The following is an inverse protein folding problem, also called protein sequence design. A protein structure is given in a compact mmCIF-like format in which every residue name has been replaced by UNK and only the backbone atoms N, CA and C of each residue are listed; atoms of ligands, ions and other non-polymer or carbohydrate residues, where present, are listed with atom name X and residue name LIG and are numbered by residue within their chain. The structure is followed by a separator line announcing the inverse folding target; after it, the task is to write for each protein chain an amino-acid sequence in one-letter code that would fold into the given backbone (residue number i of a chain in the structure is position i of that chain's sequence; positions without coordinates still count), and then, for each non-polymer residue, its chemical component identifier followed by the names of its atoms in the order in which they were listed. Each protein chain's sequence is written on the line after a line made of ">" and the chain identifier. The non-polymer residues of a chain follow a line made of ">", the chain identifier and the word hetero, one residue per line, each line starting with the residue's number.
data_IF_466630965859
#
_entry.id   IF_466630965859
#
_cell.length_a   1.000
_cell.length_b   1.000
_cell.length_c   1.000
_cell.angle_alpha   90.00
_cell.angle_beta   90.00
_cell.angle_gamma   90.00
#
_symmetry.space_group_name_H-M   'P 1'
#
loop_
_entity.id
_entity.type
_entity.pdbx_description
1 polymer ?
#
# COMPACT_ATOMS: atom_id res chain seq x y z
N UNK A 1 -38.67 -7.17 -4.11
CA UNK A 1 -37.60 -8.38 -3.01
C UNK A 1 -36.79 -7.18 -2.56
N UNK A 2 -36.60 -7.39 -1.17
CA UNK A 2 -35.33 -7.13 -0.22
C UNK A 2 -34.44 -7.44 -0.69
N UNK A 3 -33.37 -7.21 -1.08
CA UNK A 3 -31.75 -7.94 -1.24
C UNK A 3 -30.88 -6.98 0.24
N UNK A 4 -30.93 -6.98 1.19
CA UNK A 4 -30.49 -6.88 1.87
C UNK A 4 -28.71 -8.13 1.29
N UNK A 5 -27.91 -7.43 1.12
CA UNK A 5 -26.76 -7.89 0.96
C UNK A 5 -26.22 -8.12 2.61
N UNK A 6 -26.40 -9.54 3.18
CA UNK A 6 -25.70 -9.81 4.36
C UNK A 6 -24.26 -9.47 4.45
N UNK A 7 -24.04 -7.70 5.01
CA UNK A 7 -22.58 -7.56 5.58
C UNK A 7 -21.77 -8.04 6.26
N UNK A 8 -22.40 -9.21 6.97
CA UNK A 8 -21.81 -10.37 8.04
C UNK A 8 -20.87 -11.60 7.02
N UNK A 9 -21.06 -11.77 5.80
CA UNK A 9 -19.94 -12.47 5.01
C UNK A 9 -18.72 -11.84 4.75
N UNK A 10 -18.01 -10.89 5.03
CA UNK A 10 -17.19 -10.00 4.52
C UNK A 10 -15.69 -10.06 5.73
N UNK A 11 -15.67 -11.14 6.54
CA UNK A 11 -14.86 -11.15 7.49
C UNK A 11 -14.22 -12.59 8.06
N UNK A 12 -13.92 -13.17 6.60
CA UNK A 12 -13.02 -14.46 6.86
C UNK A 12 -11.77 -15.09 5.83
N UNK A 13 -11.49 -14.07 5.34
CA UNK A 13 -10.22 -14.82 4.81
C UNK A 13 -8.77 -13.76 4.86
N UNK A 14 -8.92 -12.81 5.78
CA UNK A 14 -7.75 -11.52 5.95
C UNK A 14 -6.73 -12.28 6.61
N UNK A 15 -6.29 -13.33 7.00
CA UNK A 15 -4.97 -13.37 7.71
C UNK A 15 -3.99 -13.90 6.59
N UNK A 16 -3.30 -12.87 6.38
CA UNK A 16 -1.54 -13.22 5.21
C UNK A 16 -0.76 -11.97 5.62
N UNK A 17 0.40 -12.70 6.24
CA UNK A 17 1.58 -12.53 5.77
C UNK A 17 2.50 -13.12 6.05
N UNK A 18 2.56 -13.53 4.41
CA UNK A 18 4.51 -14.01 4.37
C UNK A 18 5.74 -13.63 4.80
N UNK A 19 5.30 -14.01 6.12
CA UNK A 19 6.90 -13.69 6.86
C UNK A 19 8.84 -13.29 5.89
N UNK A 20 8.45 -14.79 4.92
CA UNK A 20 9.18 -14.79 3.96
C UNK A 20 9.85 -13.18 3.02
N UNK A 21 8.27 -12.85 2.74
CA UNK A 21 8.69 -11.59 1.48
C UNK A 21 9.36 -10.37 2.64
N UNK A 22 9.18 -10.06 3.75
CA UNK A 22 9.73 -8.99 4.20
C UNK A 22 11.20 -9.25 5.27
N UNK A 23 11.56 -10.32 5.32
CA UNK A 23 12.98 -10.79 5.69
C UNK A 23 13.83 -10.69 4.02
N UNK A 24 12.82 -11.17 3.16
CA UNK A 24 13.65 -10.85 1.91
C UNK A 24 14.26 -9.60 1.48
N UNK A 25 13.19 -9.14 1.22
CA UNK A 25 13.33 -7.43 1.12
C UNK A 25 14.28 -6.79 1.62
N UNK A 26 14.41 -6.85 3.41
CA UNK A 26 14.91 -6.24 3.82
C UNK A 26 16.86 -6.68 3.78
N UNK A 27 16.77 -7.84 3.24
CA UNK A 27 18.12 -8.31 3.28
C UNK A 27 18.62 -7.45 2.13
N UNK A 28 18.30 -7.95 0.81
CA UNK A 28 18.28 -7.41 -0.11
C UNK A 28 18.37 -5.49 -0.28
N UNK A 29 17.38 -5.28 0.36
CA UNK A 29 17.64 -3.41 0.85
C UNK A 29 18.96 -3.02 1.59
N UNK A 30 19.31 -4.10 2.24
CA UNK A 30 21.32 -3.82 3.01
C UNK A 30 22.11 -4.20 2.59
N UNK A 31 21.92 -4.69 1.56
CA UNK A 31 23.36 -5.27 0.78
C UNK A 31 23.23 -4.08 -0.32
N UNK A 32 22.44 -3.37 -0.98
CA UNK A 32 22.05 -2.56 -2.56
C UNK A 32 22.61 -1.10 -1.97
N UNK A 33 22.11 -0.80 -0.77
CA UNK A 33 21.99 0.37 -0.60
C UNK A 33 23.85 1.04 -0.10
N UNK A 34 24.09 2.28 -0.26
CA UNK A 34 25.48 2.51 0.03
C UNK A 34 25.74 3.17 1.24
N UNK A 35 26.70 2.75 1.95
CA UNK A 35 27.14 3.11 3.11
C UNK A 35 27.11 3.83 4.05
N UNK A 36 26.53 5.04 3.34
CA UNK A 36 26.26 6.90 3.78
C UNK A 36 24.27 6.40 3.84
N UNK A 37 24.12 5.78 3.42
CA UNK A 37 22.75 5.73 3.53
C UNK A 37 21.98 4.91 4.43
N UNK A 38 22.74 3.55 4.80
CA UNK A 38 22.86 2.53 5.43
C UNK A 38 22.61 3.00 7.47
N UNK A 39 23.16 4.93 7.24
CA UNK A 39 23.03 5.28 8.56
C UNK A 39 21.41 5.71 8.63
N UNK A 40 20.80 4.63 9.53
CA UNK A 40 19.01 5.72 10.09
C UNK A 40 19.41 6.55 10.68
N UNK A 41 18.94 7.53 9.87
CA UNK A 41 18.35 9.20 11.03
C UNK A 41 18.39 8.90 12.79
N UNK A 42 18.94 9.20 13.50
CA UNK A 42 18.34 9.32 14.35
C UNK A 42 17.23 9.60 15.26
N UNK A 43 16.32 10.00 14.37
CA UNK A 43 14.85 10.26 14.78
C UNK A 43 14.13 9.65 13.89
N UNK A 44 13.99 7.97 13.27
CA UNK A 44 13.32 7.57 12.76
C UNK A 44 12.82 5.76 12.96
N UNK A 45 11.93 5.84 13.85
CA UNK A 45 11.24 4.46 14.43
C UNK A 45 11.87 3.07 13.00
N UNK A 46 12.09 2.65 13.19
CA UNK A 46 12.01 1.34 12.41
C UNK A 46 10.81 0.50 12.68
N UNK A 47 9.99 0.22 11.66
CA UNK A 47 8.90 -0.68 12.53
C UNK A 47 9.26 -2.35 12.01
N UNK A 48 8.93 -2.66 13.22
CA UNK A 48 9.28 -4.54 13.28
C UNK A 48 7.83 -5.22 12.22
N UNK A 49 8.33 -6.37 11.86
CA UNK A 49 7.48 -7.01 11.01
C UNK A 49 6.75 -7.51 11.44
N UNK A 50 6.31 -7.36 12.90
CA UNK A 50 5.39 -7.63 13.63
C UNK A 50 4.24 -6.62 13.49
N UNK A 51 4.89 -5.34 13.84
CA UNK A 51 4.24 -4.03 13.76
C UNK A 51 3.25 -3.74 12.58
N UNK A 52 4.00 -3.63 11.70
CA UNK A 52 3.58 -3.94 10.17
C UNK A 52 2.59 -5.39 9.51
N UNK A 53 2.67 -6.55 10.22
CA UNK A 53 1.77 -8.01 9.90
C UNK A 53 0.52 -7.18 10.60
N UNK A 54 0.82 -7.03 12.02
CA UNK A 54 -0.58 -6.89 12.84
C UNK A 54 -1.50 -5.71 12.28
N UNK A 55 -0.80 -4.39 11.37
CA UNK A 55 -1.59 -3.58 11.16
C UNK A 55 -2.42 -3.41 9.90
N UNK A 56 -1.22 -5.22 8.91
CA UNK A 56 -1.88 -5.62 7.31
C UNK A 56 -3.23 -6.26 8.09
N UNK A 57 -3.76 -6.84 8.97
CA UNK A 57 -4.00 -7.78 9.14
C UNK A 57 -5.19 -7.62 10.10
N UNK A 58 -5.15 -6.72 11.19
CA UNK A 58 -6.08 -6.24 12.18
C UNK A 58 -6.81 -4.83 12.06
N UNK A 59 -6.27 -3.87 11.04
CA UNK A 59 -6.73 -2.52 10.83
C UNK A 59 -7.37 -2.67 10.16
N UNK A 60 -8.90 -1.99 10.29
CA UNK A 60 -10.12 -2.05 9.91
C UNK A 60 -9.75 -1.64 8.28
N UNK A 61 -10.71 -2.45 7.75
CA UNK A 61 -10.72 -1.70 6.00
C UNK A 61 -11.76 -0.19 6.02
N UNK A 62 -12.69 -0.12 6.84
CA UNK A 62 -13.42 1.14 7.03
C UNK A 62 -12.70 2.39 7.07
N UNK A 63 -11.73 1.97 7.88
CA UNK A 63 -10.83 3.58 7.77
C UNK A 63 -9.37 3.55 7.25
N UNK A 64 -9.02 2.30 7.57
CA UNK A 64 -7.36 1.91 7.38
C UNK A 64 -7.19 1.58 5.54
N UNK A 65 -8.23 1.03 5.01
CA UNK A 65 -7.93 0.65 3.60
C UNK A 65 -7.06 1.46 3.06
N UNK A 66 -6.94 2.30 2.39
CA UNK A 66 -5.79 2.98 1.80
C UNK A 66 -4.55 3.25 2.49
N UNK A 67 -4.47 3.24 3.86
CA UNK A 67 -3.12 3.18 4.75
C UNK A 67 -2.25 1.54 4.59
N UNK A 68 -3.09 0.75 4.70
CA UNK A 68 -2.92 -0.67 4.19
C UNK A 68 -2.33 -0.56 2.58
N UNK A 69 -2.84 -0.45 1.79
CA UNK A 69 -2.51 -0.37 0.28
C UNK A 69 -1.29 0.56 -0.07
N UNK A 70 -1.21 1.59 0.80
CA UNK A 70 0.30 2.55 0.62
C UNK A 70 1.10 1.88 1.40
N UNK A 71 1.35 0.63 2.31
CA UNK A 71 2.39 -0.32 3.31
C UNK A 71 2.29 -0.99 2.58
N UNK A 72 1.67 -1.75 2.04
CA UNK A 72 1.92 -2.92 0.92
C UNK A 72 2.87 -2.43 -0.40
N UNK A 73 2.32 -1.27 -1.00
CA UNK A 73 3.31 -0.73 -2.09
C UNK A 73 4.69 -0.57 -1.48
N UNK A 74 4.69 0.03 0.25
CA UNK A 74 5.80 0.38 0.49
C UNK A 74 6.98 -0.60 0.91
N UNK A 75 6.19 -1.83 1.12
CA UNK A 75 6.81 -3.00 1.19
C UNK A 75 7.22 -3.92 -0.02
N UNK A 76 6.71 -4.28 -0.91
CA UNK A 76 7.30 -4.50 -1.95
C UNK A 76 7.85 -4.03 -3.04
N UNK A 77 7.62 -2.34 -3.12
CA UNK A 77 7.78 -1.72 -4.12
C UNK A 77 8.91 -0.67 -3.39
N UNK A 78 8.84 -0.59 -2.62
CA UNK A 78 9.97 0.51 -1.71
C UNK A 78 9.82 1.80 -2.01
N UNK A 79 9.02 1.91 -2.33
CA UNK A 79 8.34 2.84 -3.54
C UNK A 79 8.49 4.62 -2.42
N UNK A 80 9.07 5.86 -3.41
CA UNK A 80 8.95 6.91 -2.94
C UNK A 80 7.89 7.60 -2.92
N UNK A 81 7.18 8.53 -1.74
CA UNK A 81 5.96 9.08 -1.62
C UNK A 81 5.69 10.06 -2.86
N UNK A 82 6.65 10.37 -3.78
CA UNK A 82 6.77 11.20 -4.59
C UNK A 82 6.07 10.37 -6.33
N UNK A 83 6.40 8.91 -6.03
CA UNK A 83 6.25 7.91 -7.08
C UNK A 83 4.38 7.78 -6.82
N UNK A 84 4.24 7.05 -5.82
CA UNK A 84 2.66 6.62 -5.11
C UNK A 84 2.34 8.18 -5.32
N UNK A 85 2.38 9.75 -4.87
CA UNK A 85 1.65 10.76 -5.42
C UNK A 85 1.33 10.87 -7.07
N UNK A 86 2.29 10.17 -7.80
CA UNK A 86 2.32 10.06 -9.30
C UNK A 86 1.72 9.17 -9.93
N UNK A 87 1.80 8.31 -9.46
CA UNK A 87 0.81 6.57 -9.88
C UNK A 87 -0.43 6.74 -10.24
N UNK A 88 -0.59 6.48 -11.73
CA UNK A 88 -1.97 6.16 -12.18
C UNK A 88 -2.67 5.02 -12.17
N UNK A 89 -3.67 4.83 -12.72
CA UNK A 89 -4.65 3.60 -12.42
C UNK A 89 -4.00 2.37 -13.67
N UNK A 90 -3.21 2.92 -14.67
CA UNK A 90 -3.30 2.22 -16.06
C UNK A 90 -2.12 1.64 -15.26
N UNK A 91 -0.81 2.58 -14.68
CA UNK A 91 0.20 1.79 -14.24
C UNK A 91 0.00 0.46 -13.07
N UNK A 92 -1.06 0.42 -12.68
CA UNK A 92 -1.73 -0.88 -11.36
C UNK A 92 -2.11 -1.78 -12.22
N UNK A 93 -1.26 -2.77 -13.35
CA UNK A 93 -2.26 -3.76 -14.26
C UNK A 93 -2.33 -4.77 -13.54
N UNK A 94 -3.55 -5.91 -13.59
CA UNK A 94 -3.72 -6.88 -13.04
C UNK A 94 -3.83 -8.18 -14.20
N UNK A 95 -2.84 -8.65 -13.84
CA UNK A 95 -2.67 -10.19 -14.76
C UNK A 95 -2.30 -11.08 -14.18
N UNK A 96 -3.16 -11.88 -14.70
CA UNK A 96 -3.56 -13.33 -13.86
C UNK A 96 -3.85 -13.37 -12.38
N UNK A 97 -2.49 -13.96 -11.78
CA UNK A 97 -3.14 -13.92 -9.82
C UNK A 97 -2.01 -13.37 -9.37
N UNK A 98 -1.39 -11.96 -10.22
CA UNK A 98 -0.85 -11.04 -9.76
C UNK A 98 -1.11 -9.41 -10.11
N UNK A 99 -0.94 -8.20 -9.35
CA UNK A 99 -0.65 -7.22 -10.20
C UNK A 99 0.84 -6.68 -10.47
N UNK A 100 0.75 -6.00 -11.46
CA UNK A 100 2.39 -5.27 -11.90
C UNK A 100 2.01 -3.92 -11.62
N UNK A 101 3.10 -3.29 -11.00
CA UNK A 101 2.85 -2.06 -10.55
C UNK A 101 4.18 -1.17 -11.22
N UNK A 102 3.93 -0.25 -12.16
CA UNK A 102 4.73 0.48 -13.28
C UNK A 102 5.15 1.45 -12.35
N UNK A 103 6.44 2.30 -12.09
CA UNK A 103 6.66 3.60 -11.84
C UNK A 103 7.46 4.27 -12.93
N UNK A 104 7.25 5.42 -13.05
CA UNK A 104 8.27 5.88 -13.86
C UNK A 104 9.50 6.72 -12.61
N UNK A 105 10.63 6.94 -13.21
CA UNK A 105 11.41 7.32 -12.54
C UNK A 105 11.28 8.98 -12.19
N UNK A 106 11.26 9.20 -10.94
CA UNK A 106 11.28 10.48 -10.08
C UNK A 106 12.48 11.18 -9.52
N UNK A 107 13.70 10.11 -9.52
CA UNK A 107 14.96 10.36 -9.21
C UNK A 107 16.35 10.16 -9.81
N UNK A 108 15.89 8.73 -10.05
CA UNK A 108 17.56 8.26 -10.53
C UNK A 108 17.17 7.86 -11.89
N UNK A 109 16.30 8.18 -12.79
CA UNK A 109 16.27 8.27 -14.10
C UNK A 109 16.00 6.62 -14.87
N UNK A 110 15.86 6.00 -13.94
CA UNK A 110 15.49 4.37 -13.81
C UNK A 110 13.92 4.21 -13.37
N UNK A 111 13.11 3.74 -14.54
CA UNK A 111 11.81 3.29 -14.15
C UNK A 111 12.31 1.63 -13.53
N UNK A 112 10.64 1.22 -12.80
CA UNK A 112 10.79 0.05 -12.51
C UNK A 112 9.53 -0.04 -12.06
N UNK A 113 9.68 -1.53 -12.29
CA UNK A 113 8.39 -2.33 -11.46
C UNK A 113 8.46 -3.23 -10.48
N UNK A 114 7.31 -3.71 -10.04
CA UNK A 114 7.28 -4.88 -9.05
C UNK A 114 5.91 -5.25 -8.88
N UNK A 115 6.06 -6.18 -8.25
CA UNK A 115 4.82 -7.44 -8.23
C UNK A 115 3.90 -7.61 -6.95
N UNK A 116 2.70 -7.31 -7.22
CA UNK A 116 2.15 -7.80 -5.57
C UNK A 116 1.30 -9.25 -5.91
N UNK A 117 1.26 -10.13 -4.95
CA UNK A 117 0.39 -11.35 -5.30
C UNK A 117 0.44 -12.17 -3.61
N UNK A 118 -0.27 -13.21 -3.66
CA UNK A 118 -1.25 -13.86 -2.92
C UNK A 118 -2.75 -11.95 -2.08
N UNK A 119 -2.27 -12.39 -0.74
CA UNK A 119 -3.41 -12.06 -0.54
C UNK A 119 -3.71 -10.70 -0.47
N UNK A 120 -2.50 -9.86 -0.70
CA UNK A 120 -2.17 -8.60 -0.87
C UNK A 120 -2.99 -8.01 -2.18
N UNK A 121 -2.86 -8.71 -3.48
CA UNK A 121 -3.76 -9.08 -4.23
C UNK A 121 -5.05 -8.59 -4.28
N UNK A 122 -5.80 -9.38 -3.69
CA UNK A 122 -6.97 -8.78 -3.43
C UNK A 122 -7.38 -7.55 -2.49
N UNK A 123 -6.39 -7.04 -1.72
CA UNK A 123 -7.09 -5.96 -1.36
C UNK A 123 -6.58 -5.23 -1.91
N UNK A 124 -5.49 -4.81 -2.61
CA UNK A 124 -5.14 -4.03 -3.99
C UNK A 124 -6.65 -3.73 -5.17
N UNK A 125 -7.12 -5.47 -4.81
CA UNK A 125 -8.25 -5.60 -6.38
C UNK A 125 -9.41 -4.60 -5.47
N UNK A 126 -9.55 -4.79 -4.29
CA UNK A 126 -10.99 -4.41 -3.71
C UNK A 126 -10.48 -2.77 -3.55
N UNK A 127 -9.47 -1.99 -3.21
CA UNK A 127 -9.44 -0.63 -3.62
C UNK A 127 -9.39 0.02 -4.55
N UNK A 128 -8.74 -0.81 -5.76
CA UNK A 128 -9.31 -0.22 -7.31
C UNK A 128 -10.40 -0.43 -7.60
N UNK A 129 -11.71 -1.25 -7.25
CA UNK A 129 -13.30 -1.81 -7.02
C UNK A 129 -13.59 -0.43 -6.93
N UNK A 130 -13.27 0.14 -5.86
CA UNK A 130 -13.91 1.70 -5.07
C UNK A 130 -13.81 3.12 -5.99
N UNK A 131 -12.61 3.17 -7.28
CA UNK A 131 -12.72 3.90 -7.31
C UNK A 131 -14.07 4.60 -8.38
N UNK A 132 -14.02 5.98 -8.15
CA UNK A 132 -15.65 6.40 -8.36
C UNK A 132 -14.90 6.62 -10.21
N UNK A 133 -16.00 6.25 -10.85
CA UNK A 133 -16.16 6.78 -12.11
C UNK A 133 -15.89 7.93 -12.98
N UNK A 134 -16.40 9.35 -12.02
CA UNK A 134 -16.50 10.59 -12.58
C UNK A 134 -15.11 10.88 -12.00
N UNK A 135 -14.03 10.24 -11.52
CA UNK A 135 -13.09 11.18 -11.04
C UNK A 135 -12.20 11.71 -12.39
N UNK A 136 -11.79 13.28 -12.12
CA UNK A 136 -11.33 13.87 -13.14
C UNK A 136 -9.70 13.52 -13.57
N UNK A 137 -9.38 13.03 -12.94
CA UNK A 137 -7.76 12.35 -13.00
C UNK A 137 -7.51 11.28 -13.06
N UNK A 138 -6.48 10.67 -13.15
CA UNK A 138 -6.01 9.07 -13.56
C UNK A 138 -5.42 8.88 -12.09
N UNK A 139 -4.62 9.64 -10.91
CA UNK A 139 -4.32 8.85 -10.00
C UNK A 139 -4.78 7.95 -9.60
N UNK A 140 -3.88 6.61 -9.18
CA UNK A 140 -4.32 5.44 -8.46
C UNK A 140 -4.72 5.94 -6.69
N UNK A 141 -3.67 6.91 -6.47
CA UNK A 141 -3.76 6.63 -4.73
C UNK A 141 -5.50 8.11 -4.76
N UNK A 142 -6.43 7.42 -4.14
CA UNK A 142 -7.60 8.48 -3.72
C UNK A 142 -8.18 8.70 -2.62
N UNK A 143 -8.36 10.08 -2.27
CA UNK A 143 -8.55 9.71 -0.62
C UNK A 143 -9.77 8.67 -0.56
N UNK A 144 -9.66 8.35 0.69
CA UNK A 144 -10.50 6.73 1.34
C UNK A 144 -11.18 7.68 2.69
N UNK A 145 -12.55 7.63 2.64
CA UNK A 145 -13.39 7.18 4.09
C UNK A 145 -14.00 6.88 4.47
N UNK A 146 -14.54 6.23 5.42
CA UNK A 146 -15.99 5.72 6.01
C UNK A 146 -16.45 4.40 4.82
N UNK A 147 -15.19 3.85 3.95
CA UNK A 147 -16.05 2.75 3.44
C UNK A 147 -15.34 2.92 1.75
N UNK A 148 -15.41 3.83 1.51
CA UNK A 148 -15.96 4.72 0.14
C UNK A 148 -14.25 5.28 0.09
N UNK A 149 -14.03 5.58 -1.59
CA UNK A 149 -13.24 6.33 -2.25
C UNK A 149 -13.20 7.41 -2.76
N UNK A 150 -12.86 8.82 -2.21
CA UNK A 150 -13.92 10.16 -2.55
C UNK A 150 -12.92 10.38 -4.15
N UNK A 151 -13.13 11.54 -4.91
CA UNK A 151 -12.42 11.45 -6.20
C UNK A 151 -11.04 12.66 -6.03
N UNK A 152 -10.91 13.27 -4.90
CA UNK A 152 -9.73 13.72 -4.08
C UNK A 152 -8.27 12.72 -3.82
N UNK A 153 -7.62 13.03 -4.93
CA UNK A 153 -6.05 12.67 -5.16
C UNK A 153 -5.48 12.61 -3.65
N UNK A 154 -4.39 11.29 -3.11
CA UNK A 154 -4.09 11.59 -1.54
C UNK A 154 -2.71 12.54 -2.31
N UNK A 155 -2.60 13.58 -1.22
CA UNK A 155 -0.95 14.42 -1.54
C UNK A 155 -0.12 13.86 -0.58
N UNK A 156 1.20 13.97 -0.81
CA UNK A 156 2.20 13.78 -0.30
C UNK A 156 2.49 13.94 0.77
N UNK A 157 1.90 14.71 1.50
CA UNK A 157 1.93 15.06 2.84
C UNK A 157 0.91 13.49 3.83
N UNK A 158 0.05 13.15 3.32
CA UNK A 158 -0.66 12.13 4.05
C UNK A 158 -0.01 10.56 3.69
N UNK A 159 0.95 10.13 2.47
CA UNK A 159 1.39 9.25 1.81
C UNK A 159 2.40 9.24 3.14
N UNK A 160 3.08 10.50 3.53
CA UNK A 160 4.22 10.83 4.45
C UNK A 160 3.76 10.72 5.87
N UNK A 161 2.93 10.73 5.97
CA UNK A 161 2.22 10.45 7.62
C UNK A 161 1.52 9.43 7.80
N UNK A 162 1.82 8.15 6.51
CA UNK A 162 0.98 6.95 6.27
C UNK A 162 1.84 6.19 7.84
N UNK A 163 3.31 6.09 8.28
CA UNK A 163 4.40 5.82 9.17
C UNK A 163 3.28 6.03 10.74
N UNK A 164 2.90 7.72 10.61
CA UNK A 164 2.61 7.78 11.76
C UNK A 164 1.17 7.05 12.47
N UNK A 165 0.09 6.87 10.95
CA UNK A 165 -1.41 5.73 11.62
C UNK A 165 -0.27 4.80 11.91
N UNK A 166 0.24 3.47 11.35
CA UNK A 166 0.88 2.48 11.99
C UNK A 166 1.16 2.54 12.85
N UNK A 167 2.19 3.75 13.37
CA UNK A 167 2.45 3.70 15.32
C UNK A 167 1.19 3.76 16.25
N UNK A 168 0.01 4.63 15.36
CA UNK A 168 -1.06 5.38 16.47
C UNK A 168 -1.70 3.91 16.34
N UNK A 169 -1.72 2.65 15.59
CA UNK A 169 -2.50 1.63 15.48
C UNK A 169 -1.86 0.84 16.70
N UNK A 170 -0.42 0.77 16.83
CA UNK A 170 -0.02 0.02 17.90
C UNK A 170 -0.51 0.51 19.50
N UNK A 171 -0.76 2.00 19.41
CA UNK A 171 -1.22 2.30 20.76
C UNK A 171 -2.38 2.10 21.53
#
# INVERSE_FOLDING_TARGET
>A
MDNTVDIDKINEEDNCVPEYIIESARKICMALLPEKSKILPKKAKIFEDAELAKFLTEADNFQYLAARIIVIFGIFGATRTIELTKLEVDQVEEHGNVFVVELEATKTDVDWSFVIEGCYREMVRKYRQLHVPATPHQRFFVNYQKGACTVQPIGKHKFAGTPKLVLIFQS
#
